data_IF_374113661914
#
_entry.id   IF_374113661914
#
_cell.length_a   1.000
_cell.length_b   1.000
_cell.length_c   1.000
_cell.angle_alpha   90.00
_cell.angle_beta   90.00
_cell.angle_gamma   90.00
#
_symmetry.space_group_name_H-M   'P 1'
#
loop_
_entity.id
_entity.type
_entity.pdbx_description
1 polymer ?
#
# COMPACT_ATOMS: atom_id res chain seq x y z
N UNK A 1 51.12 -34.90 -18.48
CA UNK A 1 51.00 -33.57 -18.59
C UNK A 1 50.28 -32.92 -19.29
N UNK A 2 49.68 -31.61 -18.47
CA UNK A 2 49.12 -30.20 -18.62
C UNK A 2 47.42 -30.67 -19.52
N UNK A 3 46.54 -29.70 -18.54
CA UNK A 3 45.89 -29.11 -19.08
C UNK A 3 44.86 -29.36 -20.02
N UNK A 4 43.43 -29.38 -19.66
CA UNK A 4 42.06 -28.27 -20.00
C UNK A 4 40.68 -28.10 -19.51
N UNK A 5 40.80 -27.96 -18.27
CA UNK A 5 39.91 -26.80 -18.30
C UNK A 5 38.95 -25.97 -19.22
N UNK A 6 37.67 -26.11 -18.47
CA UNK A 6 36.33 -25.18 -18.67
C UNK A 6 35.70 -26.04 -19.78
N UNK A 7 34.23 -26.30 -19.85
CA UNK A 7 33.12 -25.19 -19.53
C UNK A 7 31.87 -25.39 -18.97
N UNK A 8 32.10 -24.66 -17.38
CA UNK A 8 30.99 -24.68 -16.78
C UNK A 8 30.00 -23.54 -17.55
N UNK A 9 29.02 -24.54 -18.06
CA UNK A 9 27.31 -23.47 -18.75
C UNK A 9 25.92 -23.84 -17.90
N UNK A 10 26.18 -23.41 -16.47
CA UNK A 10 25.27 -23.90 -15.50
C UNK A 10 24.12 -22.30 -15.68
N UNK A 11 23.57 -22.01 -16.76
CA UNK A 11 22.82 -21.78 -17.60
C UNK A 11 21.70 -20.61 -16.26
N UNK A 12 22.19 -20.25 -14.92
CA UNK A 12 21.42 -19.96 -13.62
C UNK A 12 20.27 -18.78 -14.79
N UNK A 13 19.26 -19.11 -14.92
CA UNK A 13 18.28 -18.06 -14.90
C UNK A 13 18.31 -17.43 -13.41
N UNK A 14 18.75 -16.33 -13.64
CA UNK A 14 18.67 -15.46 -12.54
C UNK A 14 17.29 -15.00 -12.78
N UNK A 15 16.09 -15.41 -11.75
CA UNK A 15 15.53 -14.54 -11.33
C UNK A 15 15.37 -13.18 -11.03
N UNK A 16 15.96 -12.53 -11.60
CA UNK A 16 15.57 -10.98 -11.11
C UNK A 16 14.34 -10.92 -10.31
N UNK A 17 14.27 -11.44 -9.60
CA UNK A 17 13.67 -11.11 -8.41
C UNK A 17 13.62 -10.05 -7.96
N UNK A 18 13.33 -8.83 -8.59
CA UNK A 18 13.15 -7.50 -8.18
C UNK A 18 12.07 -7.51 -7.46
N UNK A 19 11.87 -7.95 -6.06
CA UNK A 19 11.14 -7.69 -4.87
C UNK A 19 10.13 -6.25 -5.06
N UNK A 20 9.04 -6.07 -5.46
CA UNK A 20 8.95 -4.82 -6.04
C UNK A 20 8.83 -4.09 -4.76
N UNK A 21 9.54 -2.74 -4.96
CA UNK A 21 9.88 -2.08 -3.74
C UNK A 21 8.64 -1.14 -2.93
N UNK A 22 7.88 -2.10 -2.72
CA UNK A 22 6.75 -1.34 -2.62
C UNK A 22 4.93 -2.11 -3.43
N UNK A 23 3.91 -2.33 -2.11
CA UNK A 23 3.25 -3.25 -2.38
C UNK A 23 3.47 -4.59 -2.08
N UNK A 24 2.16 -5.31 -1.30
CA UNK A 24 2.06 -6.35 -0.57
C UNK A 24 1.74 -7.77 -1.48
N UNK A 25 1.70 -8.71 -0.82
CA UNK A 25 0.87 -10.26 -1.28
C UNK A 25 -0.41 -10.39 -1.02
N UNK A 26 -0.88 -9.72 -0.60
CA UNK A 26 -2.26 -9.88 -0.32
C UNK A 26 -3.16 -7.82 -0.23
N UNK A 27 -4.28 -8.06 -0.23
CA UNK A 27 -5.32 -6.82 -0.33
C UNK A 27 -5.40 -6.43 1.26
N UNK A 28 -5.35 -7.37 1.96
CA UNK A 28 -5.70 -7.64 3.57
C UNK A 28 -3.94 -6.56 4.15
N UNK A 29 -2.86 -7.73 3.47
CA UNK A 29 -1.10 -7.25 3.65
C UNK A 29 -1.14 -5.66 3.16
N UNK A 30 -1.80 -5.24 2.28
CA UNK A 30 -1.72 -3.75 1.88
C UNK A 30 -1.89 -2.64 2.44
N UNK A 31 -3.34 -2.83 3.76
CA UNK A 31 -3.22 -2.23 4.60
C UNK A 31 -2.70 -2.68 5.65
N UNK A 32 -2.20 -3.77 5.71
CA UNK A 32 -0.97 -3.65 7.59
C UNK A 32 0.14 -3.05 6.93
N UNK A 33 0.63 -3.62 5.88
CA UNK A 33 2.16 -2.96 5.51
C UNK A 33 2.32 -1.76 5.57
N UNK A 34 0.91 -0.66 4.98
CA UNK A 34 0.84 0.87 5.29
C UNK A 34 0.88 1.08 6.39
N UNK A 35 0.02 0.35 7.32
CA UNK A 35 -0.24 1.01 8.31
C UNK A 35 1.47 0.45 9.47
N UNK A 36 2.03 -0.34 9.20
CA UNK A 36 2.78 -0.78 10.08
C UNK A 36 4.30 0.05 9.49
N UNK A 37 4.28 0.85 8.17
CA UNK A 37 5.60 1.75 7.71
C UNK A 37 5.03 2.74 8.04
N UNK A 38 4.13 3.79 8.97
CA UNK A 38 3.78 4.58 9.57
C UNK A 38 4.07 4.58 10.84
N UNK A 39 3.62 2.96 11.45
CA UNK A 39 4.04 2.86 12.92
C UNK A 39 5.83 2.76 13.10
N UNK A 40 5.95 2.20 12.56
CA UNK A 40 8.12 2.57 12.21
C UNK A 40 8.47 4.08 12.12
N UNK A 41 7.42 4.82 11.71
CA UNK A 41 7.90 6.34 11.74
C UNK A 41 8.32 6.53 10.08
N UNK A 42 8.10 5.40 9.30
CA UNK A 42 8.61 5.75 7.78
C UNK A 42 7.60 6.22 6.95
N UNK A 43 7.24 7.11 6.87
CA UNK A 43 6.11 7.40 5.68
C UNK A 43 6.63 7.40 4.31
N UNK A 44 7.89 8.11 4.39
CA UNK A 44 8.47 7.42 2.84
C UNK A 44 8.06 5.59 1.92
N UNK A 45 8.15 4.87 3.43
CA UNK A 45 8.24 3.61 2.80
C UNK A 45 6.16 3.27 2.80
N UNK A 46 5.33 3.95 3.37
CA UNK A 46 4.26 4.15 3.34
C UNK A 46 3.65 3.83 2.12
N UNK A 47 4.37 5.90 1.37
CA UNK A 47 3.83 5.78 0.17
C UNK A 47 3.89 4.94 -0.42
N UNK A 48 4.70 3.99 -0.75
CA UNK A 48 5.31 3.02 -1.89
C UNK A 48 4.10 1.99 -1.55
N UNK A 49 3.48 1.71 -0.28
CA UNK A 49 2.25 1.02 -0.20
C UNK A 49 1.09 1.85 -1.01
N UNK A 50 0.73 2.58 -1.86
CA UNK A 50 -0.18 3.54 -2.36
C UNK A 50 -0.43 2.99 -3.31
N UNK A 51 -1.74 2.81 -3.83
CA UNK A 51 -2.46 3.34 -5.32
C UNK A 51 -1.65 4.08 -6.07
N UNK A 52 -1.48 3.91 -7.31
CA UNK A 52 -0.69 4.97 -8.29
C UNK A 52 -2.30 6.13 -8.35
N UNK A 53 -3.27 5.55 -8.42
CA UNK A 53 -4.46 6.55 -8.10
C UNK A 53 -4.24 7.23 -6.72
N UNK A 54 -4.11 6.87 -5.69
CA UNK A 54 -4.10 7.42 -4.71
C UNK A 54 -2.66 8.93 -4.37
N UNK A 55 -1.38 7.88 -5.21
CA UNK A 55 -0.48 8.65 -5.35
C UNK A 55 -0.63 10.03 -6.16
N UNK A 56 -1.71 9.84 -6.95
CA UNK A 56 -1.76 10.91 -8.30
C UNK A 56 -2.52 12.05 -7.26
N UNK A 57 -4.01 11.33 -6.48
CA UNK A 57 -4.50 12.26 -5.46
C UNK A 57 -3.63 13.32 -4.71
N UNK A 58 -2.37 12.83 -3.86
CA UNK A 58 -1.56 13.69 -3.40
C UNK A 58 -1.03 14.30 -4.20
N UNK A 59 -0.78 13.99 -5.21
CA UNK A 59 -0.30 14.83 -6.52
C UNK A 59 -0.94 16.70 -6.52
N UNK A 60 -1.90 16.08 -6.97
CA UNK A 60 -3.20 17.12 -7.07
C UNK A 60 -3.24 17.90 -5.52
N UNK A 61 -3.08 17.09 -4.80
CA UNK A 61 -3.48 18.36 -3.40
C UNK A 61 -2.35 19.18 -2.90
N UNK A 62 -0.93 18.71 -3.54
CA UNK A 62 0.35 19.28 -3.20
C UNK A 62 0.20 20.47 -4.82
N UNK A 63 -0.47 20.46 -5.38
CA UNK A 63 -0.37 21.40 -6.40
C UNK A 63 0.18 22.72 -6.36
N UNK A 64 -0.34 23.71 -5.30
CA UNK A 64 -0.20 24.89 -4.81
C UNK A 64 0.16 25.35 -3.71
N UNK A 65 0.80 24.42 -3.13
CA UNK A 65 1.60 24.46 -2.06
C UNK A 65 3.36 24.25 -1.99
N UNK A 66 3.73 24.06 -3.41
CA UNK A 66 5.19 24.23 -3.83
C UNK A 66 5.83 22.53 -3.03
N UNK A 67 4.97 21.75 -3.01
CA UNK A 67 5.36 20.46 -2.44
C UNK A 67 4.70 19.88 -3.59
N UNK A 68 5.82 18.45 -3.75
CA UNK A 68 5.60 16.94 -4.40
C UNK A 68 4.33 16.08 -3.58
N UNK A 69 3.69 16.03 -4.07
CA UNK A 69 2.55 14.80 -3.78
C UNK A 69 3.02 13.39 -2.72
N UNK A 70 4.09 13.70 -3.09
CA UNK A 70 4.71 12.41 -1.43
C UNK A 70 5.63 13.48 -0.41
N UNK A 71 6.06 14.35 -0.46
CA UNK A 71 6.41 15.02 0.21
C UNK A 71 4.83 15.85 1.31
N UNK A 72 4.23 16.06 0.27
CA UNK A 72 3.05 16.70 1.15
C UNK A 72 2.44 15.58 2.10
N UNK A 73 2.35 14.33 1.21
CA UNK A 73 1.68 12.78 2.01
C UNK A 73 2.74 12.77 3.44
N UNK A 74 3.89 12.84 3.26
CA UNK A 74 4.90 12.74 4.32
C UNK A 74 4.36 13.61 5.26
N UNK A 75 3.87 14.92 5.18
CA UNK A 75 3.70 15.98 6.37
C UNK A 75 2.53 15.48 6.47
N UNK A 76 1.06 15.16 6.02
CA UNK A 76 -0.09 14.78 6.39
C UNK A 76 -0.07 13.74 7.31
N UNK A 77 0.84 12.43 7.11
CA UNK A 77 0.56 11.59 7.93
C UNK A 77 1.75 11.83 9.07
N UNK A 78 2.09 12.57 9.57
CA UNK A 78 3.37 12.70 10.73
C UNK A 78 2.96 12.06 11.96
N UNK A 79 1.68 12.81 12.05
CA UNK A 79 0.71 11.77 13.31
C UNK A 79 0.24 10.71 12.38
N UNK A 80 0.09 9.40 13.34
CA UNK A 80 -0.61 8.22 12.78
C UNK A 80 -2.17 7.84 12.88
N UNK A 81 -2.32 9.00 14.39
CA UNK A 81 -3.76 9.13 14.66
C UNK A 81 -4.32 10.17 13.65
N UNK A 82 -3.94 10.49 12.76
CA UNK A 82 -4.43 12.13 11.86
C UNK A 82 -5.26 10.80 10.68
N UNK A 83 -5.36 9.27 10.70
CA UNK A 83 -5.53 8.41 9.69
C UNK A 83 -6.77 7.45 10.20
N UNK A 84 -7.38 8.16 11.27
CA UNK A 84 -8.51 7.61 12.47
C UNK A 84 -8.63 6.45 12.58
N UNK A 85 -9.37 5.45 11.90
CA UNK A 85 -9.60 4.23 12.40
C UNK A 85 -8.41 3.16 11.78
N UNK A 86 -7.58 3.75 10.94
CA UNK A 86 -6.57 3.18 10.50
C UNK A 86 -5.15 3.36 11.02
N UNK A 87 -5.55 4.42 12.34
CA UNK A 87 -4.23 4.79 12.67
C UNK A 87 -4.33 4.09 13.98
N UNK A 88 -5.40 3.35 14.36
CA UNK A 88 -5.95 2.81 15.78
C UNK A 88 -5.20 0.75 15.38
N UNK A 89 -5.32 0.28 16.30
CA UNK A 89 -4.62 -1.54 16.19
C UNK A 89 -6.57 -2.29 15.73
N UNK A 90 -6.03 -2.94 14.45
CA UNK A 90 -7.53 -3.43 14.17
C UNK A 90 -6.90 -4.72 13.75
N UNK A 91 -7.89 -5.72 13.19
CA UNK A 91 -8.09 -6.73 12.74
C UNK A 91 -8.58 -6.56 11.26
N UNK A 92 -8.33 -7.52 10.81
CA UNK A 92 -8.60 -7.92 9.47
C UNK A 92 -10.27 -9.05 9.54
N UNK A 93 -11.59 -8.68 9.61
CA UNK A 93 -12.36 -10.02 9.72
C UNK A 93 -13.02 -10.37 8.17
N UNK A 94 -12.95 -9.57 7.54
CA UNK A 94 -13.45 -10.22 5.85
C UNK A 94 -12.32 -9.35 4.59
N UNK A 95 -11.58 -10.36 3.70
CA UNK A 95 -11.65 -9.56 2.39
C UNK A 95 -12.60 -10.29 1.15
N UNK A 96 -12.93 -9.54 0.04
CA UNK A 96 -13.52 -10.08 -0.84
C UNK A 96 -12.66 -9.37 -2.02
N UNK A 97 -12.11 -10.23 -3.29
CA UNK A 97 -11.64 -9.97 -4.06
C UNK A 97 -12.28 -9.85 -5.50
N UNK A 98 -12.32 -8.96 -6.59
CA UNK A 98 -12.76 -9.19 -7.44
C UNK A 98 -11.97 -8.85 -8.79
N UNK A 99 -11.83 -10.04 -8.90
CA UNK A 99 -10.23 -9.32 -10.05
C UNK A 99 -9.39 -8.86 -9.40
N UNK A 100 -9.08 -7.45 -10.02
CA UNK A 100 -7.82 -6.92 -9.67
C UNK A 100 -8.19 -6.13 -8.72
N UNK A 101 -9.25 -6.33 -7.66
CA UNK A 101 -9.64 -5.17 -6.96
C UNK A 101 -9.77 -5.79 -5.57
N UNK A 102 -10.03 -5.31 -4.60
CA UNK A 102 -10.02 -5.65 -3.17
C UNK A 102 -11.23 -4.90 -2.36
N UNK A 103 -11.96 -5.50 -1.59
CA UNK A 103 -12.24 -4.63 -0.41
C UNK A 103 -12.18 -5.78 0.93
N UNK A 104 -11.19 -5.04 1.69
CA UNK A 104 -10.68 -5.10 2.98
C UNK A 104 -11.79 -4.43 4.14
N UNK A 105 -12.23 -5.69 4.89
CA UNK A 105 -12.96 -5.07 6.25
C UNK A 105 -11.79 -4.93 7.83
N UNK A 106 -12.17 -3.95 8.35
CA UNK A 106 -11.35 -4.06 9.41
C UNK A 106 -11.81 -3.71 10.60
N UNK A 107 -11.63 -4.22 11.55
CA UNK A 107 -12.51 -4.17 13.24
C UNK A 107 -11.29 -3.68 13.91
N UNK A 108 -11.74 -2.45 14.70
CA UNK A 108 -11.14 -2.03 16.03
C UNK A 108 -11.54 -2.78 16.87
N UNK A 109 -10.65 -2.58 18.75
CA UNK A 109 -10.70 -3.11 19.47
C UNK A 109 -12.19 -2.94 20.35
N UNK A 110 -12.99 -1.20 20.11
CA UNK A 110 -13.62 -1.15 20.25
C UNK A 110 -15.05 -1.26 19.63
N UNK A 111 -14.64 -2.04 18.76
CA UNK A 111 -15.76 -2.89 18.02
C UNK A 111 -16.21 -2.01 16.35
N UNK A 112 -15.84 -0.73 16.55
CA UNK A 112 -15.74 0.18 14.71
C UNK A 112 -15.32 -0.78 13.99
N UNK A 113 -16.24 -0.83 12.46
CA UNK A 113 -15.36 -1.52 11.66
C UNK A 113 -15.58 -0.04 10.24
N UNK A 114 -14.41 -0.40 9.61
CA UNK A 114 -14.45 0.22 8.17
C UNK A 114 -14.21 -0.55 7.33
N UNK A 115 -14.72 -0.10 5.80
CA UNK A 115 -14.19 -0.64 4.37
C UNK A 115 -12.98 0.00 4.23
N UNK A 116 -11.89 -0.78 3.46
CA UNK A 116 -11.10 -0.03 3.10
C UNK A 116 -10.65 -0.62 1.57
N UNK A 117 -10.19 -0.49 -0.03
CA UNK A 117 -9.69 -0.98 -1.19
C UNK A 117 -8.70 -0.67 -0.92
N UNK A 118 -8.01 -1.96 -1.99
CA UNK A 118 -6.84 -2.57 -2.47
C UNK A 118 -7.07 -2.65 -3.70
N UNK A 119 -6.47 -2.23 -4.70
CA UNK A 119 -5.60 -2.58 -6.05
C UNK A 119 -4.19 -3.24 -6.56
N UNK A 120 -4.60 -4.27 -7.52
CA UNK A 120 -3.43 -4.67 -7.74
C UNK A 120 -2.94 -4.50 -8.84
N UNK A 121 -1.78 -3.40 -8.71
CA UNK A 121 -1.21 -2.87 -9.97
C UNK A 121 0.29 -3.58 -10.17
N UNK A 122 0.84 -4.21 -11.37
CA UNK A 122 1.83 -4.97 -12.01
C UNK A 122 1.91 -6.05 -10.74
N UNK A 123 1.06 -6.87 -10.53
CA UNK A 123 1.19 -7.88 -9.83
C UNK A 123 1.16 -8.04 -8.56
N UNK A 124 1.47 -6.47 -7.84
CA UNK A 124 0.94 -6.50 -6.25
C UNK A 124 0.11 -5.80 -5.73
N UNK A 125 -0.42 -6.01 -4.88
CA UNK A 125 -1.73 -5.01 -4.03
C UNK A 125 -0.92 -4.18 -3.37
N UNK A 126 -2.06 -3.20 -3.77
CA UNK A 126 -1.69 -1.28 -2.53
C UNK A 126 -3.07 -1.20 -2.50
N UNK A 127 -2.54 -0.43 -1.08
CA UNK A 127 -4.24 0.44 -0.54
C UNK A 127 -4.28 1.22 -1.52
N UNK A 128 -6.04 1.57 -2.12
CA UNK A 128 -6.47 2.14 -2.80
C UNK A 128 -7.22 3.09 -1.81
N UNK A 129 -6.65 4.45 -1.58
CA UNK A 129 -6.96 5.28 -0.70
C UNK A 129 -7.85 6.35 -1.01
N UNK A 130 -8.06 6.44 -2.33
CA UNK A 130 -8.58 7.07 -2.96
C UNK A 130 -9.98 6.74 -3.13
N UNK A 131 -10.01 5.59 -3.46
CA UNK A 131 -11.36 4.89 -3.82
C UNK A 131 -11.63 4.85 -2.36
N UNK A 132 -10.98 4.74 -1.20
CA UNK A 132 -11.63 4.32 0.33
C UNK A 132 -12.49 5.28 0.33
N UNK A 133 -11.52 6.62 0.57
CA UNK A 133 -12.50 8.31 0.82
C UNK A 133 -13.66 8.35 -0.45
N UNK A 134 -13.40 7.84 -1.45
CA UNK A 134 -14.80 8.19 -1.98
C UNK A 134 -15.75 6.89 -1.87
N UNK A 135 -16.10 6.18 -1.30
CA UNK A 135 -16.56 4.91 -0.75
C UNK A 135 -17.37 5.51 0.63
N UNK A 136 -16.44 6.01 1.34
CA UNK A 136 -16.92 6.43 2.53
C UNK A 136 -17.54 7.78 2.40
N UNK A 137 -17.05 8.82 1.42
CA UNK A 137 -18.16 9.56 1.38
C UNK A 137 -19.78 9.42 0.60
N UNK A 138 -19.33 8.79 0.03
CA UNK A 138 -20.82 8.09 -0.70
C UNK A 138 -21.85 7.62 0.20
N UNK A 139 -21.19 7.38 1.67
CA UNK A 139 -22.32 6.41 3.07
C UNK A 139 -22.55 7.89 3.99
N UNK A 140 -21.80 8.93 3.55
CA UNK A 140 -22.28 10.22 4.48
C UNK A 140 -23.19 10.54 4.01
N UNK A 141 -23.20 10.82 2.61
CA UNK A 141 -24.61 11.82 1.49
C UNK A 141 -25.87 10.98 1.74
N UNK A 142 -25.95 9.49 2.23
CA UNK A 142 -27.15 8.76 2.35
C UNK A 142 -27.74 9.00 3.38
#
# INVERSE_FOLDING_TARGET
MKNFLALFAALIIIYSGCSPTGGSDSPANSVKDFVLALKEQNPGKAWNFLSSGSQKMYNELAKNRNLSGKEYFEKSVSDINSLGIMGMEFDVIDEAKEGDSAKVIIKTKDNKTSELYSIRENGVWKLDYTRTLEENMKKVEQ
#
